data_IF_896660668420
#
_entry.id   IF_896660668420
#
_cell.length_a   1.000
_cell.length_b   1.000
_cell.length_c   1.000
_cell.angle_alpha   90.00
_cell.angle_beta   90.00
_cell.angle_gamma   90.00
#
_symmetry.space_group_name_H-M   'P 1'
#
loop_
_entity.id
_entity.type
_entity.pdbx_description
1 polymer ?
#
# COMPACT_ATOMS: atom_id res chain seq x y z
N UNK A 1 33.30 -22.08 -32.48
CA UNK A 1 33.02 -22.36 -31.28
C UNK A 1 32.35 -21.08 -30.36
N UNK A 2 31.45 -20.46 -30.94
CA UNK A 2 31.08 -19.42 -30.71
C UNK A 2 30.36 -19.53 -29.06
N UNK A 3 30.67 -19.30 -27.71
CA UNK A 3 29.92 -19.25 -26.75
C UNK A 3 29.19 -18.13 -27.09
N UNK A 4 27.51 -18.36 -27.10
CA UNK A 4 26.68 -17.66 -27.09
C UNK A 4 26.16 -17.12 -25.43
N UNK A 5 26.12 -16.06 -25.32
CA UNK A 5 25.21 -16.12 -24.17
C UNK A 5 25.24 -14.66 -23.11
N UNK A 6 25.17 -13.74 -23.35
CA UNK A 6 24.99 -13.22 -21.35
C UNK A 6 23.35 -13.04 -21.89
N UNK A 7 23.03 -14.46 -20.65
CA UNK A 7 21.52 -13.89 -20.08
C UNK A 7 21.52 -13.04 -19.12
N UNK A 8 21.18 -11.74 -19.18
CA UNK A 8 20.98 -10.32 -18.16
C UNK A 8 19.94 -10.91 -17.00
N UNK A 9 20.72 -11.36 -16.30
CA UNK A 9 19.93 -11.72 -14.99
C UNK A 9 19.40 -10.68 -15.09
N UNK A 10 17.81 -10.04 -14.96
CA UNK A 10 17.29 -9.56 -14.18
C UNK A 10 17.09 -9.55 -12.64
N UNK A 11 17.44 -9.04 -11.70
CA UNK A 11 17.82 -8.90 -10.31
C UNK A 11 16.58 -9.76 -9.89
N UNK A 12 16.71 -11.12 -9.14
CA UNK A 12 15.57 -11.98 -8.69
C UNK A 12 14.77 -10.73 -7.46
N UNK A 13 13.58 -10.97 -7.60
CA UNK A 13 12.68 -10.00 -6.49
C UNK A 13 13.19 -10.62 -5.56
N UNK A 14 13.20 -9.87 -4.61
CA UNK A 14 13.06 -9.98 -2.29
C UNK A 14 12.43 -10.94 -2.26
N UNK A 15 12.63 -12.07 -1.57
CA UNK A 15 11.85 -12.50 -0.92
C UNK A 15 12.16 -12.79 0.69
N UNK A 16 10.52 -12.77 1.16
CA UNK A 16 10.54 -13.37 2.36
C UNK A 16 9.15 -13.83 3.25
N UNK A 17 8.77 -14.84 3.73
CA UNK A 17 8.09 -15.39 4.17
C UNK A 17 7.16 -14.87 5.68
N UNK A 18 5.92 -14.59 5.64
CA UNK A 18 5.21 -14.09 6.55
C UNK A 18 4.33 -15.33 6.97
N UNK A 19 3.60 -15.38 8.44
CA UNK A 19 3.01 -16.39 8.83
C UNK A 19 1.82 -15.55 9.24
N UNK A 20 0.57 -15.76 8.42
CA UNK A 20 -0.50 -14.70 8.95
C UNK A 20 -0.59 -15.42 10.03
N UNK A 21 -0.48 -13.95 11.56
CA UNK A 21 -1.37 -14.21 12.82
C UNK A 21 -2.82 -14.32 13.27
N UNK A 22 -3.31 -14.91 14.44
CA UNK A 22 -4.63 -15.00 14.72
C UNK A 22 -5.03 -13.02 15.02
N UNK A 23 -4.11 -12.49 15.10
CA UNK A 23 -4.81 -10.65 15.04
C UNK A 23 -4.87 -9.92 13.99
N UNK A 24 -4.13 -11.13 12.41
CA UNK A 24 -4.39 -10.72 11.56
C UNK A 24 -4.99 -10.80 10.47
N UNK A 25 -5.67 -11.84 10.84
CA UNK A 25 -7.25 -12.41 10.52
C UNK A 25 -8.29 -11.51 10.75
N UNK A 26 -9.06 -11.54 9.81
CA UNK A 26 -11.36 -11.14 10.23
C UNK A 26 -11.54 -12.30 10.54
N UNK A 27 -12.71 -11.84 11.30
CA UNK A 27 -13.84 -13.22 11.54
C UNK A 27 -14.09 -14.20 11.08
N UNK A 28 -13.78 -14.12 9.72
CA UNK A 28 -14.04 -15.27 8.34
C UNK A 28 -12.87 -16.07 8.36
N UNK A 29 -11.74 -16.01 9.59
CA UNK A 29 -10.38 -16.53 9.07
C UNK A 29 -9.49 -16.22 7.92
N UNK A 30 -9.96 -15.40 7.62
CA UNK A 30 -8.81 -14.94 5.94
C UNK A 30 -7.94 -13.76 6.32
N UNK A 31 -7.36 -13.72 6.03
CA UNK A 31 -6.18 -12.40 5.99
C UNK A 31 -6.77 -11.12 5.72
N UNK A 32 -6.96 -10.33 6.22
CA UNK A 32 -7.44 -8.25 5.98
C UNK A 32 -6.10 -7.68 4.64
N UNK A 33 -7.01 -7.20 4.02
CA UNK A 33 -6.69 -6.65 3.42
C UNK A 33 -5.45 -5.33 3.90
N UNK A 34 -5.42 -4.89 4.59
CA UNK A 34 -4.54 -3.87 5.68
C UNK A 34 -3.23 -5.08 6.32
N UNK A 35 -3.73 -6.20 6.65
CA UNK A 35 -2.49 -6.77 6.87
C UNK A 35 -1.23 -7.09 5.98
N UNK A 36 -2.14 -7.52 4.46
CA UNK A 36 -1.00 -7.79 3.37
C UNK A 36 -0.23 -6.00 3.11
N UNK A 37 -0.74 -5.12 3.07
CA UNK A 37 -0.69 -3.57 3.28
C UNK A 37 0.76 -3.94 4.11
N UNK A 38 0.45 -3.90 5.51
CA UNK A 38 1.35 -4.02 6.31
C UNK A 38 2.92 -4.81 6.12
N UNK A 39 2.62 -6.10 5.30
CA UNK A 39 3.79 -7.23 5.18
C UNK A 39 4.41 -6.09 4.38
N UNK A 40 3.83 -5.83 2.80
CA UNK A 40 4.52 -5.17 1.44
C UNK A 40 5.02 -4.35 2.27
N UNK A 41 4.97 -3.41 3.08
CA UNK A 41 5.91 -2.12 3.95
C UNK A 41 6.70 -2.81 4.55
N UNK A 42 6.53 -3.85 5.34
CA UNK A 42 7.51 -4.14 6.20
C UNK A 42 9.06 -4.84 5.03
N UNK A 43 8.23 -5.72 4.02
CA UNK A 43 9.48 -6.66 3.10
C UNK A 43 10.08 -5.61 2.20
N UNK A 44 9.26 -4.19 2.17
CA UNK A 44 10.31 -3.39 1.53
C UNK A 44 11.14 -2.41 1.94
N UNK A 45 11.22 -2.46 3.62
CA UNK A 45 11.98 -2.00 4.62
C UNK A 45 13.25 -2.93 4.82
N UNK A 46 12.50 -4.46 5.17
CA UNK A 46 13.63 -5.03 4.83
C UNK A 46 14.53 -5.55 3.95
N UNK A 47 14.37 -5.39 2.43
CA UNK A 47 15.17 -5.44 1.44
C UNK A 47 15.99 -4.32 1.59
N UNK A 48 15.10 -2.58 1.63
CA UNK A 48 15.93 -1.31 1.84
C UNK A 48 16.87 -1.54 2.81
N UNK A 49 16.92 -2.28 3.97
CA UNK A 49 17.95 -2.24 4.80
C UNK A 49 19.14 -3.44 4.40
N UNK A 50 18.47 -4.23 3.68
CA UNK A 50 19.70 -5.22 3.30
C UNK A 50 20.67 -5.06 2.22
N UNK A 51 20.63 -3.62 1.44
CA UNK A 51 20.84 -2.95 1.13
C UNK A 51 21.86 -1.53 1.21
N UNK A 52 21.89 -1.74 2.46
CA UNK A 52 22.30 -0.68 3.17
C UNK A 52 21.59 0.61 3.36
N UNK A 53 20.40 0.41 3.28
CA UNK A 53 19.31 2.06 3.16
C UNK A 53 18.45 1.38 4.65
N UNK A 54 19.17 1.62 5.29
CA UNK A 54 18.79 1.10 6.62
C UNK A 54 17.80 2.95 7.57
N UNK A 55 17.14 2.63 8.71
CA UNK A 55 16.84 4.21 9.30
C UNK A 55 17.63 4.87 9.74
N UNK A 56 18.93 4.70 10.09
CA UNK A 56 19.98 5.50 10.46
C UNK A 56 20.54 6.60 8.82
N UNK A 57 20.81 5.91 7.58
CA UNK A 57 21.02 6.00 6.75
C UNK A 57 19.78 7.93 5.98
N UNK A 58 18.85 6.88 6.15
CA UNK A 58 17.67 7.92 5.78
C UNK A 58 17.63 9.39 6.95
N UNK A 59 17.52 8.91 8.13
CA UNK A 59 17.89 10.04 9.11
C UNK A 59 19.09 10.77 8.93
N UNK A 60 20.16 10.30 8.24
CA UNK A 60 21.47 11.31 8.38
C UNK A 60 21.05 12.12 7.21
N UNK A 61 21.09 11.73 5.78
CA UNK A 61 20.01 12.29 4.78
C UNK A 61 18.82 13.15 4.96
N UNK A 62 17.79 13.01 5.69
CA UNK A 62 16.84 13.73 6.18
C UNK A 62 15.78 13.67 5.37
N UNK A 63 16.25 12.23 4.83
CA UNK A 63 14.54 12.12 4.02
C UNK A 63 14.03 10.83 4.62
N UNK A 64 12.60 10.37 3.26
CA UNK A 64 12.05 9.49 3.96
C UNK A 64 11.15 9.41 2.49
N UNK A 65 10.36 8.28 2.26
CA UNK A 65 9.44 7.46 1.64
C UNK A 65 8.00 7.47 2.15
N UNK A 66 7.18 8.24 1.31
CA UNK A 66 5.59 8.67 1.66
C UNK A 66 4.76 7.36 0.54
N UNK A 67 4.31 6.81 1.06
CA UNK A 67 3.28 6.28 -0.22
C UNK A 67 2.49 7.68 -0.69
N UNK A 68 2.23 7.27 -1.86
CA UNK A 68 1.06 7.92 -2.82
C UNK A 68 -0.01 7.55 -3.72
N UNK A 69 0.19 6.19 -3.83
CA UNK A 69 -0.78 5.58 -4.25
C UNK A 69 -0.62 4.00 -4.05
N UNK A 70 -1.90 3.56 -3.49
CA UNK A 70 -1.36 1.97 -3.31
C UNK A 70 -2.62 1.04 -4.54
N UNK A 71 -2.52 -0.24 -5.12
CA UNK A 71 -3.23 -0.79 -5.84
C UNK A 71 -3.12 -2.52 -4.64
N UNK A 72 -4.18 -2.97 -4.39
CA UNK A 72 -3.77 -4.54 -3.45
C UNK A 72 -5.04 -5.30 -3.70
N UNK A 73 -4.79 -6.26 -4.60
CA UNK A 73 -5.37 -7.49 -5.33
C UNK A 73 -5.74 -8.34 -4.47
N UNK A 74 -6.40 -9.08 -4.17
CA UNK A 74 -6.51 -10.52 -3.34
C UNK A 74 -7.41 -11.12 -4.53
N UNK A 75 -6.68 -12.61 -4.61
CA UNK A 75 -6.76 -13.07 -5.85
C UNK A 75 -7.44 -14.50 -5.10
N UNK A 76 -6.91 -14.87 -4.26
CA UNK A 76 -7.39 -16.57 -3.11
C UNK A 76 -7.29 -16.28 -2.00
N UNK A 77 -8.36 -17.12 -1.13
CA UNK A 77 -8.09 -16.92 0.38
C UNK A 77 -7.10 -17.17 0.96
N UNK A 78 -6.62 -16.72 1.95
CA UNK A 78 -5.40 -16.73 2.88
C UNK A 78 -5.55 -16.69 4.22
N UNK A 79 -5.94 -18.17 4.54
CA UNK A 79 -5.99 -18.58 6.23
C UNK A 79 -5.49 -17.93 6.84
N UNK A 80 -5.79 -17.95 8.13
CA UNK A 80 -5.35 -17.82 9.40
C UNK A 80 -4.10 -19.08 9.77
N UNK A 81 -2.96 -18.56 10.06
CA UNK A 81 -2.29 -19.84 10.45
C UNK A 81 -1.31 -19.87 8.93
N UNK A 82 -1.94 -20.12 7.67
CA UNK A 82 -1.21 -20.07 6.67
C UNK A 82 0.32 -19.09 6.52
N UNK A 83 1.31 -19.54 5.88
CA UNK A 83 2.87 -19.35 6.01
C UNK A 83 2.70 -18.63 4.22
N UNK A 84 2.59 -17.63 4.11
CA UNK A 84 2.79 -17.13 2.53
C UNK A 84 4.20 -16.52 2.40
N UNK A 85 4.32 -16.55 1.54
CA UNK A 85 5.55 -15.76 0.81
C UNK A 85 5.77 -14.48 -0.01
N UNK A 86 5.72 -13.32 -0.16
CA UNK A 86 5.88 -12.60 -0.77
C UNK A 86 6.75 -11.90 -1.00
N UNK A 87 7.36 -11.78 -2.51
CA UNK A 87 8.24 -10.87 -3.24
C UNK A 87 8.17 -9.41 -3.26
N UNK A 88 9.11 -8.72 -3.03
CA UNK A 88 9.06 -7.48 -3.39
C UNK A 88 10.51 -7.25 -4.94
N UNK A 89 9.93 -6.21 -5.35
CA UNK A 89 10.62 -5.40 -6.12
C UNK A 89 10.25 -3.88 -6.88
N UNK A 90 11.47 -3.22 -6.88
CA UNK A 90 11.44 -1.71 -7.70
C UNK A 90 11.30 -1.85 -8.67
N UNK A 91 10.02 -1.74 -9.14
CA UNK A 91 10.05 -2.17 -10.82
C UNK A 91 9.99 -0.79 -11.17
N UNK A 92 10.16 0.53 -11.58
CA UNK A 92 10.89 1.66 -11.47
C UNK A 92 10.91 2.74 -10.50
N UNK A 93 11.63 4.02 -11.47
CA UNK A 93 11.76 5.25 -10.14
C UNK A 93 12.26 6.37 -11.73
N UNK A 94 11.38 7.39 -10.75
CA UNK A 94 12.02 8.56 -11.25
C UNK A 94 11.69 9.96 -10.68
N UNK A 95 13.04 10.47 -10.68
CA UNK A 95 13.55 12.04 -9.97
C UNK A 95 13.19 11.81 -8.73
N UNK A 96 11.39 11.87 -7.66
CA UNK A 96 11.61 11.43 -6.81
C UNK A 96 10.61 10.38 -6.50
N UNK A 97 10.23 9.40 -7.84
CA UNK A 97 8.82 8.78 -7.34
C UNK A 97 9.99 7.46 -8.03
N UNK A 98 9.43 6.39 -6.93
CA UNK A 98 9.58 5.02 -6.87
C UNK A 98 8.20 4.31 -6.78
N UNK A 99 8.24 3.43 -7.90
CA UNK A 99 7.03 1.76 -8.09
C UNK A 99 8.17 0.70 -7.33
N UNK A 100 6.73 0.11 -6.35
CA UNK A 100 7.09 -1.07 -6.13
C UNK A 100 6.13 -2.33 -6.32
N UNK A 101 6.44 -3.49 -6.90
CA UNK A 101 5.49 -4.51 -7.02
C UNK A 101 5.70 -5.78 -5.93
N UNK A 102 4.89 -6.01 -4.77
CA UNK A 102 5.57 -7.41 -4.91
C UNK A 102 3.93 -8.51 -5.22
N UNK A 103 4.22 -9.67 -4.62
CA UNK A 103 3.28 -10.52 -5.29
C UNK A 103 3.41 -11.51 -3.97
N UNK A 104 1.88 -12.01 -3.41
CA UNK A 104 2.00 -13.13 -2.23
C UNK A 104 1.32 -14.16 -2.88
N UNK A 105 2.51 -15.49 -2.35
CA UNK A 105 2.21 -16.98 -2.67
C UNK A 105 1.54 -17.70 -1.77
N UNK A 106 1.15 -18.36 -2.06
CA UNK A 106 0.77 -19.60 -0.87
C UNK A 106 0.36 -20.57 -1.94
N UNK A 107 1.45 -22.40 -0.95
CA UNK A 107 1.91 -23.51 -1.95
C UNK A 107 2.17 -22.87 -3.01
N UNK A 108 2.69 -22.53 -3.49
CA UNK A 108 2.81 -21.83 -4.92
C UNK A 108 2.63 -21.01 -5.76
N UNK A 109 1.31 -21.22 -5.80
CA UNK A 109 0.33 -20.51 -6.28
C UNK A 109 -0.34 -18.70 -5.99
N UNK A 110 0.06 -17.61 -7.14
CA UNK A 110 -0.05 -16.34 -6.58
C UNK A 110 -1.80 -15.96 -5.90
N UNK A 111 -1.93 -15.58 -4.83
CA UNK A 111 -2.61 -15.32 -4.49
C UNK A 111 -3.44 -13.99 -3.99
N UNK A 112 -2.14 -12.99 -4.53
CA UNK A 112 -2.40 -11.56 -4.04
C UNK A 112 -1.03 -11.15 -5.18
N UNK A 113 -1.48 -9.61 -5.25
CA UNK A 113 -0.67 -8.15 -5.56
C UNK A 113 -0.78 -7.58 -5.15
N UNK A 114 0.24 -6.88 -4.78
CA UNK A 114 0.45 -5.30 -4.74
C UNK A 114 1.08 -4.32 -5.35
N UNK A 115 0.50 -3.39 -6.01
CA UNK A 115 1.81 -2.42 -6.26
C UNK A 115 1.75 -0.53 -5.29
N UNK A 116 2.67 -0.12 -5.07
CA UNK A 116 2.73 0.94 -3.99
C UNK A 116 3.72 1.99 -5.14
N UNK A 117 3.29 3.07 -5.24
CA UNK A 117 3.91 4.57 -5.33
C UNK A 117 4.44 5.22 -4.31
N UNK A 118 5.60 5.42 -4.58
CA UNK A 118 6.04 6.27 -3.31
C UNK A 118 6.98 7.85 -3.85
N UNK A 119 6.93 8.15 -3.18
CA UNK A 119 7.41 10.10 -3.33
C UNK A 119 8.36 9.84 -2.03
N UNK A 120 9.46 10.81 -2.34
CA UNK A 120 10.61 11.07 -1.47
C UNK A 120 10.38 12.23 -0.97
N UNK A 121 10.77 12.58 0.30
CA UNK A 121 10.66 14.14 0.72
C UNK A 121 11.73 14.16 1.53
N UNK A 122 12.48 15.59 2.37
CA UNK A 122 12.63 15.88 3.07
C UNK A 122 12.03 15.68 4.31
N UNK A 123 13.13 16.81 5.66
CA UNK A 123 12.64 16.81 6.87
C UNK A 123 11.11 17.93 7.13
N UNK A 124 10.98 18.72 5.43
CA UNK A 124 9.97 20.07 5.70
C UNK A 124 8.57 19.00 4.81
N UNK A 125 8.67 17.88 4.55
CA UNK A 125 7.60 17.21 3.91
C UNK A 125 8.10 17.65 1.86
N UNK A 126 9.01 18.44 1.72
CA UNK A 126 9.12 18.72 0.51
C UNK A 126 9.71 17.99 -0.42
N UNK A 127 9.31 17.66 -1.69
CA UNK A 127 9.85 16.58 -2.39
C UNK A 127 11.38 16.70 -3.07
N UNK A 128 11.86 15.40 -2.17
CA UNK A 128 13.56 15.30 -2.77
C UNK A 128 13.86 14.60 -3.90
N UNK A 129 15.19 15.02 -4.09
CA UNK A 129 15.40 13.84 -5.66
C UNK A 129 16.28 12.70 -4.92
N UNK A 130 15.66 11.63 -5.76
CA UNK A 130 16.47 10.37 -5.21
C UNK A 130 17.59 10.11 -4.89
N UNK A 131 18.74 10.10 -4.00
CA UNK A 131 19.68 9.90 -3.63
C UNK A 131 20.71 9.00 -4.98
N UNK A 132 21.94 9.47 -5.25
CA UNK A 132 22.93 8.52 -6.25
C UNK A 132 22.39 7.09 -5.78
N UNK A 133 23.20 6.75 -4.65
CA UNK A 133 23.09 5.67 -4.07
C UNK A 133 21.84 4.82 -4.06
N UNK A 134 20.47 5.26 -4.43
CA UNK A 134 19.52 4.22 -4.28
C UNK A 134 19.05 4.07 -6.12
N UNK A 135 19.50 5.04 -7.15
CA UNK A 135 19.73 5.80 -8.22
C UNK A 135 20.49 4.33 -9.28
N UNK A 136 21.40 4.27 -8.14
CA UNK A 136 22.73 2.75 -8.66
C UNK A 136 22.02 1.44 -7.97
N UNK A 137 21.18 1.69 -7.00
CA UNK A 137 20.76 -0.05 -6.62
C UNK A 137 19.83 -0.53 -6.95
N UNK A 138 18.56 0.36 -7.62
CA UNK A 138 17.77 0.22 -8.37
C UNK A 138 17.29 0.41 -10.32
N UNK A 139 18.43 -0.06 -11.01
CA UNK A 139 18.54 0.75 -12.24
C UNK A 139 17.88 0.65 -13.20
N UNK A 140 16.52 1.02 -13.31
CA UNK A 140 15.22 1.10 -13.74
C UNK A 140 14.63 2.14 -13.74
N UNK A 141 14.86 3.16 -14.40
CA UNK A 141 14.35 4.41 -14.66
C UNK A 141 13.27 4.24 -15.48
N UNK A 142 11.94 5.31 -15.29
CA UNK A 142 10.62 4.91 -16.05
C UNK A 142 11.05 6.14 -16.44
N UNK A 143 10.73 6.59 -17.98
CA UNK A 143 10.95 7.77 -18.70
C UNK A 143 9.36 8.43 -18.45
N UNK A 144 8.40 8.06 -18.43
CA UNK A 144 7.31 8.54 -17.95
C UNK A 144 6.49 7.64 -16.83
N UNK A 145 6.77 8.04 -15.63
CA UNK A 145 5.63 8.12 -14.49
C UNK A 145 4.77 8.98 -14.09
N UNK A 146 3.50 7.48 -13.85
CA UNK A 146 2.38 8.55 -13.71
C UNK A 146 2.03 7.64 -12.48
N UNK A 147 1.85 8.29 -11.33
CA UNK A 147 1.07 7.96 -9.70
C UNK A 147 -0.22 7.73 -9.96
N UNK A 148 -0.15 6.52 -9.69
CA UNK A 148 -2.05 5.66 -9.74
C UNK A 148 -2.78 6.96 -9.05
N UNK A 149 -4.07 7.04 -9.86
CA UNK A 149 -4.96 8.06 -9.59
C UNK A 149 -6.40 7.27 -8.97
N UNK A 150 -7.07 7.48 -8.68
CA UNK A 150 -8.49 7.04 -8.25
C UNK A 150 -9.31 7.99 -8.75
N UNK A 151 -10.26 8.23 -9.45
CA UNK A 151 -11.37 8.72 -10.07
C UNK A 151 -12.51 7.89 -9.61
N UNK A 152 -13.39 9.39 -8.41
CA UNK A 152 -14.64 8.35 -7.66
C UNK A 152 -15.33 8.81 -8.65
N UNK A 153 -16.51 7.86 -8.93
CA UNK A 153 -18.17 8.27 -9.21
C UNK A 153 -18.89 9.20 -8.66
N UNK A 154 -19.50 9.97 -9.32
CA UNK A 154 -20.30 10.88 -8.84
C UNK A 154 -21.28 10.60 -7.56
N UNK A 155 -21.16 11.23 -6.65
CA UNK A 155 -22.68 10.24 -5.65
C UNK A 155 -24.02 10.49 -6.21
N UNK A 156 -23.95 9.40 -6.87
CA UNK A 156 -25.67 9.13 -6.96
C UNK A 156 -26.45 9.50 -6.15
N UNK A 157 -27.97 9.33 -6.54
CA UNK A 157 -28.92 9.39 -5.70
C UNK A 157 -28.93 8.17 -4.78
N UNK A 158 -28.42 7.52 -4.28
CA UNK A 158 -28.61 6.36 -3.58
C UNK A 158 -27.57 6.95 -2.25
N UNK A 159 -28.01 7.23 -0.81
CA UNK A 159 -27.62 7.21 0.40
C UNK A 159 -26.07 6.85 0.19
N UNK A 160 -25.21 8.02 0.23
CA UNK A 160 -23.91 7.55 1.03
C UNK A 160 -24.02 7.38 2.39
N UNK A 161 -22.89 6.21 2.78
CA UNK A 161 -22.85 5.89 4.20
C UNK A 161 -21.97 6.82 4.63
N UNK A 162 -21.80 7.33 5.95
CA UNK A 162 -20.79 7.75 6.84
C UNK A 162 -20.74 7.28 7.91
N UNK A 163 -19.46 6.96 8.11
CA UNK A 163 -18.68 6.42 9.85
C UNK A 163 -17.33 7.60 9.85
N UNK A 164 -17.78 8.10 11.48
CA UNK A 164 -16.62 9.03 12.19
C UNK A 164 -15.46 8.21 13.19
N UNK A 165 -14.68 8.03 12.85
CA UNK A 165 -13.21 8.09 13.28
C UNK A 165 -12.16 8.68 13.89
N UNK A 166 -11.79 8.10 15.04
CA UNK A 166 -11.06 9.29 15.26
C UNK A 166 -9.62 8.45 15.67
N UNK A 167 -8.27 8.92 15.16
CA UNK A 167 -6.85 8.70 15.39
C UNK A 167 -6.64 8.21 16.76
N UNK A 168 -5.85 7.07 16.72
CA UNK A 168 -6.02 6.63 17.82
C UNK A 168 -4.30 6.06 17.82
N UNK A 169 -3.52 6.14 19.16
CA UNK A 169 -1.99 5.82 19.24
C UNK A 169 -1.49 4.86 18.41
N UNK A 170 -2.25 3.90 18.63
CA UNK A 170 -1.76 2.37 17.91
C UNK A 170 -1.82 2.42 16.94
N UNK A 171 -2.48 3.12 15.73
CA UNK A 171 -2.90 3.06 14.44
C UNK A 171 -1.60 4.12 13.87
N UNK A 172 -0.65 4.72 14.68
CA UNK A 172 0.47 5.36 14.37
C UNK A 172 1.45 4.59 13.86
N UNK A 173 2.19 5.05 12.40
CA UNK A 173 3.53 4.80 12.42
C UNK A 173 4.89 5.05 12.84
N UNK A 174 6.45 5.04 13.19
CA UNK A 174 7.55 5.49 13.73
C UNK A 174 7.78 7.15 13.44
N UNK A 175 6.96 7.27 12.14
CA UNK A 175 6.92 8.57 11.69
C UNK A 175 5.90 9.64 12.37
N UNK A 176 4.87 9.24 12.88
CA UNK A 176 4.33 10.15 13.65
C UNK A 176 2.91 10.08 13.03
N UNK A 177 2.91 9.86 12.05
CA UNK A 177 1.61 9.79 11.34
C UNK A 177 0.78 8.13 10.93
N UNK A 178 -0.74 8.06 10.72
CA UNK A 178 -1.17 7.06 10.61
C UNK A 178 -0.59 6.21 9.58
N UNK A 179 -0.69 4.81 9.95
CA UNK A 179 -0.12 3.63 9.32
C UNK A 179 -0.64 3.71 7.88
N UNK A 180 -0.21 3.78 6.55
CA UNK A 180 -0.97 3.79 5.45
C UNK A 180 -2.19 2.40 5.73
N UNK A 181 -1.57 1.14 6.28
CA UNK A 181 -2.62 0.00 6.03
C UNK A 181 -3.51 0.54 7.23
N UNK A 182 -3.58 1.48 8.22
CA UNK A 182 -4.56 1.61 8.67
C UNK A 182 -6.09 2.10 8.23
N UNK A 183 -5.88 3.23 7.17
CA UNK A 183 -6.71 3.77 6.38
C UNK A 183 -7.38 2.56 5.29
N UNK A 184 -7.44 1.89 5.53
CA UNK A 184 -8.04 0.05 4.63
C UNK A 184 -9.07 -0.28 5.81
N UNK A 185 -8.43 -0.38 6.70
CA UNK A 185 -9.66 -0.86 8.04
C UNK A 185 -10.77 -0.32 8.45
N UNK A 186 -10.30 1.61 8.27
CA UNK A 186 -11.20 2.42 8.14
C UNK A 186 -12.12 2.50 6.93
N UNK A 187 -11.79 2.10 5.75
CA UNK A 187 -12.80 1.98 4.29
C UNK A 187 -13.62 0.90 4.62
N UNK A 188 -13.10 -0.27 4.93
CA UNK A 188 -13.90 -1.81 5.14
C UNK A 188 -15.33 -1.29 6.17
N UNK A 189 -14.47 -0.66 7.04
CA UNK A 189 -16.08 0.09 8.41
C UNK A 189 -16.74 0.58 7.14
N UNK A 190 -16.52 1.68 6.61
CA UNK A 190 -17.53 2.48 6.32
C UNK A 190 -18.24 1.78 4.91
N UNK A 191 -17.66 0.44 4.49
CA UNK A 191 -19.27 -0.24 3.79
C UNK A 191 -20.33 -1.21 4.61
N UNK A 192 -21.60 -1.00 4.36
CA UNK A 192 -22.24 -1.71 5.31
C UNK A 192 -22.41 -3.37 4.48
N UNK A 193 -22.21 -3.71 3.49
CA UNK A 193 -22.44 -4.83 3.46
C UNK A 193 -20.90 -5.85 3.65
N UNK A 194 -20.98 -5.94 4.86
CA UNK A 194 -19.34 -7.01 4.94
C UNK A 194 -19.15 -8.23 3.63
N UNK A 195 -20.11 -8.58 3.44
CA UNK A 195 -20.20 -10.04 2.18
C UNK A 195 -18.90 -9.24 0.72
N UNK A 196 -19.27 -7.64 0.59
CA UNK A 196 -18.12 -7.13 -0.36
C UNK A 196 -16.74 -7.15 0.25
N UNK A 197 -16.43 -6.94 1.65
CA UNK A 197 -14.85 -6.59 1.74
C UNK A 197 -14.35 -8.27 1.91
N UNK A 198 -15.05 -9.26 2.34
CA UNK A 198 -14.78 -10.49 2.25
C UNK A 198 -14.77 -11.25 1.01
N UNK A 199 -15.43 -10.51 -0.10
CA UNK A 199 -15.37 -11.02 -1.40
C UNK A 199 -13.89 -11.46 -2.14
N UNK A 200 -13.78 -12.58 -2.46
CA UNK A 200 -12.75 -13.06 -3.31
C UNK A 200 -13.07 -13.22 -4.87
N UNK A 201 -12.33 -12.89 -5.90
CA UNK A 201 -11.48 -11.84 -5.80
C UNK A 201 -12.10 -10.56 -5.62
N UNK A 202 -10.78 -9.74 -5.06
CA UNK A 202 -11.21 -8.13 -4.62
C UNK A 202 -9.83 -7.74 -5.20
N UNK A 203 -10.14 -6.32 -4.72
CA UNK A 203 -9.25 -5.57 -5.47
C UNK A 203 -9.78 -4.22 -4.95
N UNK A 204 -8.45 -3.20 -4.30
CA UNK A 204 -8.43 -1.67 -3.49
C UNK A 204 -7.53 -0.71 -4.97
N UNK A 205 -8.29 0.36 -4.48
CA UNK A 205 -6.86 1.32 -5.16
C UNK A 205 -7.44 2.05 -4.45
N UNK A 206 -6.22 3.10 -4.13
CA UNK A 206 -5.76 3.81 -3.09
C UNK A 206 -5.10 5.09 -3.30
N UNK A 207 -5.46 6.05 -3.27
CA UNK A 207 -4.69 7.49 -3.50
C UNK A 207 -4.89 8.28 -2.06
N UNK A 208 -3.73 8.59 -1.49
CA UNK A 208 -3.08 8.49 -0.22
C UNK A 208 -3.12 10.07 -0.87
N UNK A 209 -4.22 11.40 -0.39
CA UNK A 209 -3.50 12.92 -0.80
C UNK A 209 -3.06 13.52 0.55
N UNK A 210 -2.83 13.22 1.58
CA UNK A 210 -2.62 13.98 2.89
C UNK A 210 -2.30 12.87 4.57
N UNK A 211 -1.96 13.00 5.01
CA UNK A 211 -1.57 12.14 6.47
C UNK A 211 -2.53 12.88 7.49
N UNK A 212 -2.90 11.76 8.24
CA UNK A 212 -3.84 12.11 9.54
C UNK A 212 -2.81 12.29 10.49
N UNK A 213 -2.88 12.63 11.71
CA UNK A 213 -1.69 12.69 12.93
C UNK A 213 -2.72 12.26 14.15
N UNK A 214 -2.28 11.98 15.29
CA UNK A 214 -2.78 11.71 16.35
C UNK A 214 -4.09 12.33 17.24
N UNK A 215 -5.16 11.71 17.37
CA UNK A 215 -6.07 12.56 17.43
C UNK A 215 -7.52 13.37 16.77
N UNK A 216 -6.79 13.24 15.56
CA UNK A 216 -7.07 13.86 14.39
C UNK A 216 -9.08 13.26 14.22
N UNK A 217 -10.00 13.90 14.04
CA UNK A 217 -11.23 13.45 13.90
C UNK A 217 -11.58 13.14 12.34
N UNK A 218 -11.78 11.95 11.51
CA UNK A 218 -12.11 11.61 10.47
C UNK A 218 -13.19 11.00 10.03
N UNK A 219 -13.69 11.53 8.61
CA UNK A 219 -15.29 10.93 8.34
C UNK A 219 -14.67 10.65 6.82
N UNK A 220 -15.09 9.07 6.75
CA UNK A 220 -15.11 8.26 5.58
C UNK A 220 -16.87 8.08 5.13
N UNK A 221 -16.69 8.32 4.01
CA UNK A 221 -18.23 8.27 3.21
C UNK A 221 -17.82 7.56 2.28
N UNK A 222 -18.81 6.04 2.00
CA UNK A 222 -18.81 5.54 0.51
C UNK A 222 -20.21 5.31 0.34
N UNK A 223 -20.02 4.57 -1.40
CA UNK A 223 -21.18 4.92 -2.07
C UNK A 223 -21.10 4.02 -2.72
N UNK A 224 -22.03 3.07 -3.50
CA UNK A 224 -22.17 2.37 -4.36
C UNK A 224 -21.87 2.53 -5.83
N UNK A 225 -21.03 1.58 -6.82
CA UNK A 225 -20.62 2.46 -8.26
C UNK A 225 -20.97 1.10 -9.40
N UNK A 226 -21.69 0.68 -9.09
CA UNK A 226 -21.91 -0.95 -10.25
C UNK A 226 -21.42 -1.60 -9.44
N UNK A 227 -21.04 -2.53 -9.30
CA UNK A 227 -20.17 -3.64 -8.38
C UNK A 227 -19.44 -3.15 -7.86
N UNK A 228 -18.86 -1.96 -8.16
CA UNK A 228 -17.72 -1.41 -6.96
C UNK A 228 -18.17 -0.32 -6.08
N UNK A 229 -17.34 -0.26 -4.90
CA UNK A 229 -17.68 0.93 -4.55
C UNK A 229 -16.78 2.46 -4.40
N UNK A 230 -16.91 3.27 -4.53
CA UNK A 230 -16.28 4.57 -4.32
C UNK A 230 -16.11 5.02 -2.76
N UNK A 231 -15.09 5.47 -2.34
CA UNK A 231 -14.38 5.54 -1.02
C UNK A 231 -13.75 7.50 -1.08
N UNK A 232 -14.41 7.64 -0.07
CA UNK A 232 -13.49 8.97 0.50
C UNK A 232 -13.18 9.09 2.08
N UNK A 233 -12.30 9.77 2.58
CA UNK A 233 -11.97 9.75 3.76
C UNK A 233 -11.26 11.33 4.23
N UNK A 234 -12.01 12.31 5.00
CA UNK A 234 -11.62 13.16 5.11
C UNK A 234 -10.87 13.92 6.25
N UNK A 235 -10.40 14.60 6.86
CA UNK A 235 -10.46 15.19 8.21
C UNK A 235 -11.97 15.71 8.81
N UNK A 236 -12.33 15.97 9.77
CA UNK A 236 -13.43 16.65 10.15
C UNK A 236 -13.42 17.83 10.21
N UNK A 237 -12.36 18.75 9.42
CA UNK A 237 -12.09 19.99 9.09
C UNK A 237 -12.02 19.83 7.68
N UNK A 238 -12.40 18.97 6.87
CA UNK A 238 -12.82 19.11 5.43
C UNK A 238 -11.84 18.50 4.65
N UNK A 239 -10.12 18.43 5.33
CA UNK A 239 -9.25 18.15 4.16
C UNK A 239 -9.74 16.81 3.89
N UNK A 240 -9.36 15.99 2.33
CA UNK A 240 -9.45 15.22 1.74
C UNK A 240 -8.15 14.47 2.25
N UNK A 241 -8.41 13.14 2.83
CA UNK A 241 -6.93 12.44 3.49
C UNK A 241 -6.36 11.30 2.23
N UNK A 242 -7.99 10.77 1.99
CA UNK A 242 -7.46 9.52 1.10
C UNK A 242 -8.48 9.01 0.21
N UNK A 243 -8.73 8.88 -1.34
CA UNK A 243 -9.64 8.59 -2.55
C UNK A 243 -9.59 6.39 -2.39
N UNK A 244 -10.38 6.16 -2.48
CA UNK A 244 -10.41 4.95 -2.67
C UNK A 244 -11.75 4.18 -3.49
N UNK A 245 -10.98 2.89 -4.48
CA UNK A 245 -12.39 2.26 -5.02
C UNK A 245 -12.07 0.96 -4.59
N UNK A 246 -13.49 0.46 -4.23
CA UNK A 246 -12.98 -1.56 -4.00
C UNK A 246 -13.86 -2.27 -5.37
N UNK A 247 -13.29 -3.03 -5.99
CA UNK A 247 -13.83 -3.65 -7.32
C UNK A 247 -13.45 -5.13 -7.10
N UNK A 248 -15.10 -5.66 -6.32
CA UNK A 248 -15.44 -7.06 -6.95
C UNK A 248 -16.12 -7.82 -7.31
#
# INVERSE_FOLDING_TARGET
MTETGDQSHAPRPFRHTYRVRFDEAGVDGLVRASTLLRYVQDIAWVHSERLGFDRAWYAERGVAWLVRAAEVAILGRIPMGASIELTTDVVGHRKVWARRRSEAFLDGEVVGWIHTDWVLVDRRGTLARIPPEIDAAFPNPIADFQVGRVELAEVASQPAVEHSFRVRRHELDPNGHVNNAAYVDWLEESIPDESVVRHVPRRYRLEYAAAAGPGDELVATAWPDGSSWSQRLRLGTGGELIRARLEV
#
